data_IF_552754625082
#
_entry.id   IF_552754625082
#
_cell.length_a   1.000
_cell.length_b   1.000
_cell.length_c   1.000
_cell.angle_alpha   90.00
_cell.angle_beta   90.00
_cell.angle_gamma   90.00
#
_symmetry.space_group_name_H-M   'P 1'
#
loop_
_entity.id
_entity.type
_entity.pdbx_description
1 polymer ?
#
# COMPACT_ATOMS: atom_id res chain seq x y z
N UNK A 1 15.21 15.66 7.63
CA UNK A 1 14.88 15.11 6.31
C UNK A 1 15.30 13.65 6.56
N UNK A 2 14.22 12.66 6.19
CA UNK A 2 13.94 11.53 5.67
C UNK A 2 15.05 11.37 4.13
N UNK A 3 15.69 10.56 3.40
CA UNK A 3 15.31 10.60 2.18
C UNK A 3 14.27 9.66 1.73
N UNK A 4 14.44 10.03 0.53
CA UNK A 4 13.42 9.20 -0.83
C UNK A 4 13.89 7.58 -0.81
N UNK A 5 12.53 6.84 -1.28
CA UNK A 5 12.85 5.55 -2.05
C UNK A 5 11.84 5.60 -3.00
N UNK A 6 12.54 4.88 -3.91
CA UNK A 6 11.90 5.15 -5.54
C UNK A 6 12.41 3.83 -6.51
N UNK A 7 11.42 3.42 -7.34
CA UNK A 7 12.07 2.29 -8.46
C UNK A 7 11.72 1.10 -7.73
N UNK A 8 11.20 0.83 -6.78
CA UNK A 8 11.29 -0.89 -5.97
C UNK A 8 10.29 -1.57 -6.28
N UNK A 9 10.81 -2.96 -6.89
CA UNK A 9 10.50 -3.99 -7.45
C UNK A 9 10.44 -5.30 -6.71
N UNK A 10 9.15 -6.02 -5.93
CA UNK A 10 9.67 -7.24 -5.37
C UNK A 10 8.74 -8.15 -5.79
N UNK A 11 8.73 -9.24 -6.33
CA UNK A 11 7.83 -10.00 -6.90
C UNK A 11 8.24 -11.56 -6.35
N UNK A 12 7.48 -12.68 -6.86
CA UNK A 12 7.35 -13.85 -6.22
C UNK A 12 7.75 -14.37 -4.59
N UNK A 13 6.80 -13.55 -3.79
CA UNK A 13 7.18 -13.69 -2.46
C UNK A 13 6.33 -14.61 -1.88
N UNK A 14 6.71 -15.63 -1.03
CA UNK A 14 5.71 -15.80 0.10
C UNK A 14 5.62 -15.48 1.67
N UNK A 15 4.49 -15.27 1.84
CA UNK A 15 4.99 -14.53 3.47
C UNK A 15 3.77 -15.25 4.34
N UNK A 16 4.49 -15.62 5.49
CA UNK A 16 3.46 -16.51 6.44
C UNK A 16 3.90 -16.44 7.54
N UNK A 17 3.11 -17.36 8.70
CA UNK A 17 2.76 -16.95 9.79
C UNK A 17 3.60 -15.39 10.59
N UNK A 18 3.10 -14.15 10.08
CA UNK A 18 3.37 -12.76 10.27
C UNK A 18 2.33 -12.08 10.44
N UNK A 19 2.91 -10.87 11.61
CA UNK A 19 1.79 -10.02 11.83
C UNK A 19 1.64 -9.26 10.29
N UNK A 20 1.92 -8.75 9.71
CA UNK A 20 1.93 -8.26 8.50
C UNK A 20 2.50 -8.68 7.02
N UNK A 21 1.61 -8.83 5.93
CA UNK A 21 2.22 -9.17 4.73
C UNK A 21 3.50 -8.03 4.27
N UNK A 22 2.39 -6.99 3.97
CA UNK A 22 2.95 -5.78 3.21
C UNK A 22 2.53 -4.63 3.73
N UNK A 23 3.55 -3.30 4.16
CA UNK A 23 3.19 -2.22 5.31
C UNK A 23 4.22 -1.26 4.83
N UNK A 24 3.59 0.33 4.17
CA UNK A 24 4.35 1.00 4.13
C UNK A 24 4.25 1.89 5.02
N UNK A 25 4.98 2.46 5.65
CA UNK A 25 4.87 3.34 6.78
C UNK A 25 6.02 4.77 6.80
N UNK A 26 5.13 5.63 7.15
CA UNK A 26 5.61 6.94 7.45
C UNK A 26 4.73 7.86 8.69
N UNK A 27 5.25 9.11 8.62
CA UNK A 27 4.88 10.00 9.41
C UNK A 27 5.09 11.07 9.29
N UNK A 28 4.32 12.23 9.47
CA UNK A 28 4.67 13.62 9.53
C UNK A 28 6.15 14.47 10.07
N UNK A 29 6.91 14.72 9.54
CA UNK A 29 8.19 15.41 9.96
C UNK A 29 9.39 14.58 9.41
N UNK A 30 8.95 13.66 8.82
CA UNK A 30 9.82 12.44 7.82
C UNK A 30 10.42 13.48 7.00
N UNK A 31 9.48 14.01 5.73
CA UNK A 31 9.74 14.31 4.54
C UNK A 31 9.78 13.61 3.87
N UNK A 32 10.56 13.49 2.72
CA UNK A 32 10.89 12.83 1.11
C UNK A 32 9.89 12.17 0.84
N UNK A 33 9.96 10.72 0.37
CA UNK A 33 9.28 9.77 -0.95
C UNK A 33 9.04 8.42 -0.67
N UNK A 34 7.62 8.05 -1.12
CA UNK A 34 8.08 6.35 -1.32
C UNK A 34 6.93 6.35 -2.42
N UNK A 35 7.63 6.25 -4.13
CA UNK A 35 6.92 6.50 -4.96
C UNK A 35 7.90 5.22 -6.08
N UNK A 36 7.01 4.88 -6.97
CA UNK A 36 7.30 4.10 -8.66
C UNK A 36 7.45 2.45 -7.71
N UNK A 37 6.40 1.85 -6.95
CA UNK A 37 6.91 0.76 -6.30
C UNK A 37 5.63 -0.14 -6.98
N UNK A 38 6.02 -1.82 -7.13
CA UNK A 38 5.39 -2.40 -7.69
C UNK A 38 5.56 -3.80 -6.74
N UNK A 39 4.86 -3.82 -6.44
CA UNK A 39 5.02 -5.63 -5.45
C UNK A 39 3.93 -6.33 -6.09
N UNK A 40 4.33 -7.77 -6.75
CA UNK A 40 3.72 -8.56 -7.50
C UNK A 40 4.04 -10.14 -7.21
N UNK A 41 2.66 -10.68 -7.47
CA UNK A 41 3.50 -12.41 -7.48
C UNK A 41 2.94 -12.52 -5.82
N UNK A 42 2.51 -12.59 -5.14
CA UNK A 42 2.30 -12.87 -3.82
C UNK A 42 1.56 -13.89 -3.19
N UNK A 43 2.11 -14.59 -2.20
CA UNK A 43 1.41 -15.46 -1.61
C UNK A 43 1.80 -15.33 -0.14
N UNK A 44 0.41 -15.76 0.97
CA UNK A 44 0.57 -15.44 1.87
C UNK A 44 -0.51 -16.53 2.63
N UNK A 45 0.41 -16.95 4.01
CA UNK A 45 -0.62 -17.63 5.09
C UNK A 45 -0.10 -17.37 6.20
N UNK A 46 -1.84 -17.57 6.95
CA UNK A 46 -1.47 -17.20 8.03
C UNK A 46 -1.03 -15.71 8.97
N UNK A 47 -1.50 -14.47 8.16
CA UNK A 47 -1.40 -13.19 8.15
C UNK A 47 -2.38 -12.62 8.80
N UNK A 48 -1.98 -11.77 9.70
CA UNK A 48 -2.69 -10.49 10.96
C UNK A 48 -3.40 -9.57 9.80
N UNK A 49 -2.53 -8.91 9.17
CA UNK A 49 -2.55 -7.62 8.40
C UNK A 49 -2.12 -8.05 7.01
N UNK A 50 -2.70 -8.51 5.75
CA UNK A 50 -2.62 -8.43 4.50
C UNK A 50 -1.32 -6.96 4.04
N UNK A 51 -2.31 -6.19 4.07
CA UNK A 51 -2.06 -4.78 3.28
C UNK A 51 -1.76 -3.77 4.73
N UNK A 52 -0.52 -3.11 4.73
CA UNK A 52 -0.84 -1.98 5.57
C UNK A 52 -0.45 -0.57 5.00
N UNK A 53 -0.76 0.31 5.08
CA UNK A 53 0.02 1.74 4.46
C UNK A 53 -0.86 2.72 6.37
N UNK A 54 0.76 3.25 6.53
CA UNK A 54 0.23 4.62 7.87
C UNK A 54 1.14 5.39 7.95
N UNK A 55 0.87 6.74 7.90
CA UNK A 55 1.53 7.68 7.90
C UNK A 55 1.21 8.07 8.89
N UNK A 56 1.28 7.73 10.50
CA UNK A 56 1.18 8.16 11.70
C UNK A 56 2.43 7.11 12.34
N UNK A 57 3.82 6.69 11.56
CA UNK A 57 4.60 5.68 12.43
C UNK A 57 5.43 7.13 13.08
N UNK A 58 5.05 7.13 14.56
CA UNK A 58 6.05 8.17 14.82
C UNK A 58 6.99 6.99 15.72
N UNK A 59 8.10 7.34 15.26
CA UNK A 59 9.24 7.22 16.13
C UNK A 59 10.61 8.23 15.47
N UNK A 60 9.98 8.83 16.15
CA UNK A 60 11.78 10.19 16.20
C UNK A 60 12.53 9.67 17.03
N UNK A 61 13.85 9.51 16.66
CA UNK A 61 15.42 9.68 17.49
C UNK A 61 15.08 11.11 18.66
N UNK A 62 14.55 12.08 18.29
CA UNK A 62 14.44 13.33 19.34
C UNK A 62 13.11 14.24 18.37
N UNK A 63 13.14 15.36 19.66
CA UNK A 63 11.91 16.57 18.87
C UNK A 63 12.45 17.72 18.24
N UNK A 64 13.79 17.48 17.12
CA UNK A 64 14.41 18.73 16.30
C UNK A 64 14.00 18.56 14.85
N UNK A 65 13.02 17.31 14.54
CA UNK A 65 12.05 17.42 13.60
C UNK A 65 11.14 18.77 12.97
N UNK A 66 11.38 18.72 11.65
CA UNK A 66 10.10 19.60 11.09
C UNK A 66 8.76 18.58 10.89
N UNK A 67 7.80 19.00 12.16
CA UNK A 67 6.74 18.50 11.75
C UNK A 67 5.57 18.80 10.51
N UNK A 68 6.23 19.62 9.53
CA UNK A 68 5.37 20.28 8.56
C UNK A 68 5.71 19.64 7.25
N UNK A 69 6.68 18.99 7.74
CA UNK A 69 7.47 18.04 6.15
C UNK A 69 7.11 16.82 6.33
N UNK A 70 5.64 17.14 5.10
CA UNK A 70 4.91 15.64 4.90
C UNK A 70 6.00 14.60 4.17
N UNK A 71 6.03 13.35 4.10
CA UNK A 71 6.12 12.48 3.23
C UNK A 71 5.17 12.78 1.91
N UNK A 72 5.51 12.10 0.42
CA UNK A 72 4.97 11.84 -0.67
C UNK A 72 4.68 10.18 -0.64
N UNK A 73 3.44 9.50 -0.54
CA UNK A 73 3.27 8.49 -1.68
C UNK A 73 3.01 8.82 -2.36
N UNK A 74 3.65 7.76 -3.66
CA UNK A 74 2.77 7.67 -5.14
C UNK A 74 2.82 6.86 -5.74
N UNK A 75 2.30 6.57 -6.56
CA UNK A 75 2.69 5.16 -7.87
C UNK A 75 2.87 3.93 -7.16
N UNK A 76 2.01 3.51 -6.19
CA UNK A 76 2.12 2.07 -5.69
C UNK A 76 0.98 1.16 -6.90
N UNK A 77 1.71 0.60 -6.72
CA UNK A 77 0.93 -0.81 -7.64
C UNK A 77 1.00 -2.46 -6.54
N UNK A 78 0.00 -3.16 -6.17
CA UNK A 78 0.11 -4.02 -5.21
C UNK A 78 -0.33 -5.18 -6.53
N UNK A 79 -0.40 -6.11 -6.88
CA UNK A 79 -0.92 -6.99 -7.75
C UNK A 79 -0.49 -8.33 -7.76
N UNK A 80 -1.64 -9.18 -8.08
CA UNK A 80 -1.33 -11.08 -8.37
C UNK A 80 -0.76 -11.40 -6.89
N UNK A 81 -2.40 -11.19 -6.07
CA UNK A 81 -1.87 -11.43 -4.14
C UNK A 81 -2.82 -12.46 -3.70
N UNK A 82 -2.47 -13.57 -3.56
CA UNK A 82 -3.29 -14.84 -3.02
C UNK A 82 -3.23 -14.80 -1.70
N UNK A 83 -4.02 -15.25 -0.94
CA UNK A 83 -3.98 -15.01 0.69
C UNK A 83 -5.03 -16.00 0.98
N UNK A 84 -4.93 -16.65 1.96
CA UNK A 84 -5.15 -17.29 3.15
C UNK A 84 -5.03 -17.12 4.44
N UNK A 85 -6.42 -17.19 5.71
CA UNK A 85 -6.28 -17.30 6.50
C UNK A 85 -5.90 -15.75 7.24
N UNK A 86 -5.79 -14.51 6.39
CA UNK A 86 -5.72 -13.59 6.82
C UNK A 86 -7.14 -13.36 7.69
N UNK A 87 -6.69 -12.26 8.41
CA UNK A 87 -7.33 -11.83 10.12
C UNK A 87 -7.80 -10.41 9.33
N UNK A 88 -7.00 -9.08 8.91
CA UNK A 88 -7.34 -8.31 8.13
C UNK A 88 -7.18 -7.50 6.75
N UNK A 89 -7.80 -7.85 6.05
CA UNK A 89 -7.60 -7.87 4.09
C UNK A 89 -6.36 -6.66 4.31
N UNK A 90 -6.71 -5.15 4.84
CA UNK A 90 -6.31 -4.32 4.75
C UNK A 90 -6.51 -2.92 6.01
N UNK A 91 -5.51 -2.40 6.31
CA UNK A 91 -5.20 -1.05 7.25
C UNK A 91 -4.79 0.24 6.35
N UNK A 92 -5.72 1.15 6.06
CA UNK A 92 -4.64 1.85 5.35
C UNK A 92 -5.13 3.54 5.47
N UNK A 93 -4.47 4.00 6.53
CA UNK A 93 -4.12 5.56 6.61
C UNK A 93 -3.16 6.38 6.30
N UNK A 94 -3.67 7.29 5.84
CA UNK A 94 -3.15 8.66 5.30
C UNK A 94 -2.69 9.61 6.10
N UNK A 95 -1.91 10.53 6.09
CA UNK A 95 -1.91 11.87 6.59
C UNK A 95 -3.19 12.47 6.34
N UNK A 96 -3.56 13.55 8.26
CA UNK A 96 -5.03 13.90 7.49
C UNK A 96 -4.05 15.20 7.18
N UNK A 97 -5.19 15.89 6.15
CA UNK A 97 -4.27 17.06 5.14
C UNK A 97 -3.27 16.56 4.13
N UNK A 98 -3.14 15.45 3.92
CA UNK A 98 -1.77 14.97 3.32
C UNK A 98 -2.38 13.52 2.86
N UNK A 99 -3.62 13.23 2.20
CA UNK A 99 -3.52 11.53 1.66
C UNK A 99 -3.04 10.80 0.85
N UNK A 100 -2.79 9.91 1.07
CA UNK A 100 -2.37 9.01 -0.10
C UNK A 100 -3.13 8.58 -1.05
N UNK A 101 -2.66 8.80 -2.24
CA UNK A 101 -3.87 9.01 -3.58
C UNK A 101 -3.67 8.05 -4.52
N UNK A 102 -2.60 7.64 -5.20
CA UNK A 102 -1.99 6.70 -5.51
C UNK A 102 -2.04 5.15 -5.69
N UNK A 103 -2.81 4.16 -4.93
CA UNK A 103 -2.32 3.42 -4.41
C UNK A 103 -3.77 2.24 -5.22
N UNK A 104 -2.87 1.60 -6.28
CA UNK A 104 -3.60 0.37 -7.47
C UNK A 104 -3.07 -0.95 -6.56
N UNK A 105 -4.49 -1.41 -6.43
CA UNK A 105 -4.85 -3.00 -5.65
C UNK A 105 -5.52 -3.42 -7.38
N UNK A 106 -4.44 -4.69 -7.62
CA UNK A 106 -5.07 -5.34 -8.73
C UNK A 106 -4.88 -7.11 -8.94
N UNK A 107 -6.08 -7.56 -8.87
CA UNK A 107 -5.95 -9.54 -8.57
C UNK A 107 -5.49 -9.48 -7.59
N UNK A 108 -6.39 -9.12 -6.44
CA UNK A 108 -6.37 -9.43 -4.92
C UNK A 108 -7.11 -9.94 -4.66
N UNK A 109 -6.89 -11.52 -3.69
CA UNK A 109 -7.45 -12.60 -3.05
C UNK A 109 -7.05 -13.07 -1.98
N UNK A 110 -7.99 -12.68 -1.11
CA UNK A 110 -8.15 -12.91 0.22
C UNK A 110 -8.67 -13.83 1.02
N UNK A 111 -8.18 -15.44 1.38
CA UNK A 111 -9.49 -15.98 2.47
C UNK A 111 -9.62 -15.35 3.29
N UNK A 112 -10.48 -14.85 4.29
CA UNK A 112 -10.18 -14.16 5.59
C UNK A 112 -10.44 -15.43 6.50
N UNK A 113 -9.77 -15.13 7.73
CA UNK A 113 -9.90 -16.21 8.98
C UNK A 113 -11.47 -16.16 9.55
N UNK A 114 -11.52 -17.41 10.27
CA UNK A 114 -12.80 -17.25 10.65
C UNK A 114 -13.46 -16.40 11.72
N UNK A 115 -12.29 -16.12 12.78
CA UNK A 115 -12.36 -14.90 14.02
C UNK A 115 -11.76 -13.58 12.99
N UNK A 116 -12.08 -13.19 11.94
CA UNK A 116 -11.96 -12.01 11.00
C UNK A 116 -13.18 -11.21 11.12
N UNK A 117 -12.66 -10.01 11.52
CA UNK A 117 -14.16 -8.70 11.88
C UNK A 117 -14.54 -8.91 10.48
N UNK A 118 -16.22 -8.20 11.02
CA UNK A 118 -17.09 -7.93 9.81
C UNK A 118 -16.36 -7.05 8.49
N UNK A 119 -15.75 -6.31 9.13
CA UNK A 119 -14.87 -4.73 7.84
C UNK A 119 -13.75 -5.48 7.93
N UNK A 120 -13.41 -6.05 6.85
CA UNK A 120 -11.67 -6.69 6.30
C UNK A 120 -11.03 -5.62 5.65
N UNK A 121 -11.53 -4.10 5.61
CA UNK A 121 -10.54 -3.50 5.53
C UNK A 121 -11.13 -1.84 5.93
N UNK A 122 -9.64 -1.33 6.51
CA UNK A 122 -10.12 0.02 7.16
C UNK A 122 -9.25 1.25 6.32
N UNK A 123 -10.15 2.35 6.18
CA UNK A 123 -9.70 3.38 5.21
C UNK A 123 -10.18 4.88 5.54
N UNK A 124 -8.61 5.60 5.38
CA UNK A 124 -8.48 6.88 5.85
C UNK A 124 -8.04 8.08 5.59
N UNK A 125 -7.97 9.12 4.99
CA UNK A 125 -7.10 10.06 4.16
C UNK A 125 -5.90 9.08 3.45
N UNK A 126 -7.12 7.92 2.36
CA UNK A 126 -6.05 7.30 1.01
C UNK A 126 -7.22 7.45 -0.10
N UNK A 127 -6.81 7.35 -1.30
CA UNK A 127 -8.16 7.10 -2.72
C UNK A 127 -7.06 6.14 -3.61
N UNK A 128 -8.07 5.48 -4.30
CA UNK A 128 -6.97 4.66 -5.10
C UNK A 128 -7.65 3.94 -6.43
N UNK A 129 -7.06 2.91 -6.66
CA UNK A 129 -7.75 2.54 -7.87
C UNK A 129 -7.57 0.81 -7.92
N UNK A 130 -8.48 0.25 -7.38
CA UNK A 130 -8.55 -1.47 -7.79
C UNK A 130 -9.57 -2.39 -8.79
N UNK A 131 -9.13 -3.52 -8.82
CA UNK A 131 -9.69 -4.35 -10.31
C UNK A 131 -9.50 -5.39 -9.69
N UNK A 132 -10.82 -6.46 -9.34
CA UNK A 132 -10.62 -7.73 -9.10
C UNK A 132 -9.73 -7.70 -8.01
N UNK A 133 -10.55 -7.51 -6.35
CA UNK A 133 -10.24 -7.42 -5.28
C UNK A 133 -11.45 -8.13 -4.89
N UNK A 134 -10.50 -9.60 -4.19
CA UNK A 134 -11.63 -9.94 -3.03
C UNK A 134 -11.04 -9.85 -1.33
N UNK A 135 -11.34 -9.63 -0.62
CA UNK A 135 -12.94 -8.98 -0.09
C UNK A 135 -12.81 -7.75 -0.42
N UNK A 136 -14.10 -7.23 -0.73
CA UNK A 136 -14.37 -6.16 -1.14
C UNK A 136 -13.90 -4.87 -0.52
N UNK A 137 -12.45 -4.02 -1.33
CA UNK A 137 -12.11 -2.69 -0.33
C UNK A 137 -12.99 -1.54 -0.03
N UNK A 138 -12.60 -0.64 0.37
CA UNK A 138 -13.62 0.70 0.42
C UNK A 138 -13.53 1.62 -0.71
N UNK A 139 -14.50 2.13 -0.45
CA UNK A 139 -15.08 2.71 -1.49
C UNK A 139 -13.87 4.21 -2.05
N UNK A 140 -13.28 4.36 -1.66
CA UNK A 140 -12.23 5.29 -1.76
C UNK A 140 -11.07 4.65 -2.90
N UNK A 141 -10.76 3.25 -2.72
CA UNK A 141 -10.12 2.61 -3.77
C UNK A 141 -10.35 2.21 -4.43
N UNK A 142 -11.95 2.52 -4.56
CA UNK A 142 -12.38 2.28 -6.26
C UNK A 142 -12.38 3.27 -7.22
N UNK A 143 -11.92 4.31 -7.29
CA UNK A 143 -11.97 5.20 -8.16
C UNK A 143 -12.43 4.63 -9.67
N UNK A 144 -12.82 5.45 -10.46
CA UNK A 144 -13.43 5.68 -11.75
C UNK A 144 -12.86 4.50 -12.55
N UNK A 145 -13.01 3.59 -13.56
CA UNK A 145 -12.37 2.61 -14.46
C UNK A 145 -11.88 3.64 -15.60
N UNK A 146 -11.57 4.48 -15.32
CA UNK A 146 -11.04 5.60 -16.63
C UNK A 146 -9.57 5.32 -16.48
N UNK A 147 -8.98 4.93 -15.13
CA UNK A 147 -7.70 4.95 -14.24
C UNK A 147 -6.90 3.82 -14.30
N UNK A 148 -7.04 3.18 -15.40
CA UNK A 148 -5.73 2.02 -15.48
C UNK A 148 -4.16 2.65 -16.05
N UNK A 149 -4.42 3.89 -15.88
CA UNK A 149 -2.70 4.94 -16.00
C UNK A 149 -2.20 4.96 -14.42
N UNK A 150 -3.24 5.29 -13.87
CA UNK A 150 -2.96 5.15 -11.87
C UNK A 150 -1.90 3.95 -11.76
N UNK A 151 -2.36 3.06 -11.88
CA UNK A 151 -1.31 1.76 -11.53
C UNK A 151 -0.21 1.79 -12.54
N UNK A 152 0.75 2.22 -11.47
CA UNK A 152 2.13 2.52 -11.91
C UNK A 152 2.86 1.01 -12.68
N UNK A 153 3.49 1.02 -13.98
CA UNK A 153 4.00 0.17 -14.95
C UNK A 153 5.34 -0.15 -15.22
N UNK A 154 6.02 -0.60 -14.48
CA UNK A 154 7.75 -1.21 -15.45
C UNK A 154 7.71 -1.09 -16.72
N UNK A 155 6.64 -1.09 -17.49
CA UNK A 155 6.82 -0.71 -18.87
C UNK A 155 6.87 0.46 -19.45
N UNK A 156 6.49 1.47 -18.28
CA UNK A 156 6.72 3.04 -18.45
C UNK A 156 7.53 3.19 -18.41
N UNK A 157 8.68 2.45 -17.50
CA UNK A 157 9.92 2.87 -16.84
C UNK A 157 10.73 2.84 -18.43
N UNK A 158 10.54 1.25 -18.56
CA UNK A 158 11.50 0.89 -19.36
C UNK A 158 11.71 1.63 -21.12
N UNK A 159 10.57 2.40 -21.27
CA UNK A 159 10.64 3.73 -22.63
C UNK A 159 11.11 4.91 -22.27
N UNK A 160 11.38 5.11 -21.18
CA UNK A 160 12.03 6.26 -20.79
C UNK A 160 13.66 6.35 -20.40
N UNK A 161 14.21 4.73 -20.08
CA UNK A 161 15.52 4.31 -20.19
C UNK A 161 16.19 4.02 -21.31
N UNK A 162 15.32 3.76 -22.68
CA UNK A 162 15.90 3.40 -23.94
C UNK A 162 15.93 5.12 -24.51
N UNK A 163 15.59 6.05 -24.25
CA UNK A 163 15.10 7.49 -24.73
C UNK A 163 16.90 8.31 -24.66
#
# INVERSE_FOLDING_TARGET
>A
MSGGISGIHANHLHIHDSYKGISFKTSPGRGGYIEEVVISDVQMDDIHVGVEFTGNWSTHPDDHFDPSELPVIDQITLKNMVGTNISVAGLLSGIHGDPFTAICLSNVNFSMADSAPSSSWSCSNVSGYSETVFPEPCTELRGPSSSSSICFSLSSYSALAVA
#
